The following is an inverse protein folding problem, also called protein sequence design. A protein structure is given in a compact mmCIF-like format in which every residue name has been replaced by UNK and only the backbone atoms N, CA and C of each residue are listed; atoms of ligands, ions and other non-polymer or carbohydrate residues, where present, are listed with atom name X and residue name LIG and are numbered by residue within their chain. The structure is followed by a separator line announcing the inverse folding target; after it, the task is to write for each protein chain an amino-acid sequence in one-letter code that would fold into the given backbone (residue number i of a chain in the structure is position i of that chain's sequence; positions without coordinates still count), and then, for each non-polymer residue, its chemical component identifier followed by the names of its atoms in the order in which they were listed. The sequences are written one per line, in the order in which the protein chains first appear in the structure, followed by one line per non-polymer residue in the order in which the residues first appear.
data_IF_976073146342
#
_entry.id   IF_976073146342
#
_cell.length_a   1.000
_cell.length_b   1.000
_cell.length_c   1.000
_cell.angle_alpha   90.00
_cell.angle_beta   90.00
_cell.angle_gamma   90.00
#
_symmetry.space_group_name_H-M   'P 1'
#
loop_
_entity.id
_entity.type
_entity.pdbx_description
1 polymer ?
#
# COMPACT_ATOMS: atom_id res chain seq x y z
N UNK A 1 -39.89 26.56 6.03
CA UNK A 1 -39.40 27.68 6.39
C UNK A 1 -38.34 28.50 7.40
N UNK A 2 -37.61 29.42 6.92
CA UNK A 2 -36.00 29.80 7.60
C UNK A 2 -36.61 30.71 9.00
N UNK A 3 -35.82 29.79 9.88
CA UNK A 3 -35.51 30.54 11.31
C UNK A 3 -35.37 31.54 11.13
N UNK A 4 -36.86 32.38 11.60
CA UNK A 4 -36.84 34.56 11.41
C UNK A 4 -37.83 34.98 10.44
N UNK A 5 -38.30 33.97 9.67
CA UNK A 5 -38.64 34.40 8.49
C UNK A 5 -40.36 35.01 8.97
N UNK A 6 -40.82 34.34 9.94
CA UNK A 6 -42.14 35.08 10.48
C UNK A 6 -41.73 35.53 11.44
N UNK A 7 -40.52 36.46 12.36
CA UNK A 7 -41.04 37.23 12.76
C UNK A 7 -40.40 38.45 11.83
N UNK A 8 -39.81 38.13 10.99
CA UNK A 8 -39.25 39.04 10.04
C UNK A 8 -40.65 40.38 9.20
N UNK A 9 -41.60 38.82 8.67
CA UNK A 9 -42.86 39.44 8.80
C UNK A 9 -43.64 40.43 9.22
N UNK A 10 -43.70 39.94 10.69
CA UNK A 10 -44.65 40.49 11.68
C UNK A 10 -44.17 42.15 12.15
N UNK A 11 -42.66 41.98 12.13
CA UNK A 11 -41.62 43.01 11.86
C UNK A 11 -42.03 44.09 10.92
N UNK A 12 -42.01 43.60 9.66
CA UNK A 12 -42.36 44.48 8.38
C UNK A 12 -43.91 44.75 8.43
N UNK A 13 -45.07 43.71 8.49
CA UNK A 13 -45.74 44.38 9.08
C UNK A 13 -45.85 45.56 9.75
N UNK A 14 -44.94 45.87 11.80
CA UNK A 14 -45.74 46.93 12.44
C UNK A 14 -44.78 47.97 11.21
N UNK A 15 -43.47 47.66 10.56
CA UNK A 15 -43.10 48.73 9.87
C UNK A 15 -44.29 49.69 8.70
N UNK A 16 -44.76 48.81 8.17
CA UNK A 16 -45.61 49.22 7.40
C UNK A 16 -47.10 50.11 7.55
N UNK A 17 -47.75 49.74 9.27
CA UNK A 17 -48.26 49.95 10.10
C UNK A 17 -47.85 51.69 10.23
N UNK A 18 -46.85 51.36 10.65
CA UNK A 18 -46.52 52.86 11.05
C UNK A 18 -45.91 54.18 9.52
N UNK A 19 -45.37 53.22 9.05
CA UNK A 19 -45.65 53.93 7.57
C UNK A 19 -46.65 54.33 6.92
N UNK A 20 -47.48 53.82 6.75
CA UNK A 20 -48.97 54.05 6.19
C UNK A 20 -49.90 54.76 7.05
N UNK A 21 -49.46 55.08 7.99
CA UNK A 21 -50.17 55.84 9.36
C UNK A 21 -50.21 57.45 8.85
N UNK A 22 -51.52 57.84 9.44
CA UNK A 22 -51.90 59.35 8.70
C UNK A 22 -50.98 60.17 9.34
N UNK A 23 -50.73 61.48 8.95
CA UNK A 23 -49.96 62.44 9.52
C UNK A 23 -50.55 63.64 10.77
N UNK A 24 -50.47 63.31 11.63
CA UNK A 24 -51.29 64.02 12.55
C UNK A 24 -51.20 66.17 12.45
N UNK A 25 -52.83 66.19 12.56
CA UNK A 25 -52.98 67.63 12.00
C UNK A 25 -52.32 68.85 13.12
N UNK A 26 -51.31 69.50 12.52
CA UNK A 26 -50.50 70.68 13.43
C UNK A 26 -49.16 69.89 13.53
N UNK A 27 -48.48 69.13 13.05
CA UNK A 27 -47.57 68.28 14.16
C UNK A 27 -46.34 68.45 13.16
N UNK A 28 -46.39 69.06 11.64
CA UNK A 28 -45.49 69.36 11.11
C UNK A 28 -44.89 67.63 9.97
N UNK A 29 -45.66 67.39 9.88
CA UNK A 29 -45.58 65.48 9.21
C UNK A 29 -44.44 64.57 9.70
N UNK A 30 -43.96 65.11 10.87
CA UNK A 30 -43.31 64.16 11.83
C UNK A 30 -44.42 63.40 12.81
N UNK A 31 -44.88 63.53 13.51
CA UNK A 31 -46.09 62.94 14.08
C UNK A 31 -47.28 62.20 13.29
N UNK A 32 -47.41 61.24 13.27
CA UNK A 32 -48.06 59.43 12.80
C UNK A 32 -48.91 59.07 13.71
N UNK A 33 -50.75 59.30 13.30
CA UNK A 33 -51.78 58.95 13.94
C UNK A 33 -51.77 57.55 13.39
N UNK A 34 -51.50 56.15 14.60
CA UNK A 34 -51.38 54.80 14.30
C UNK A 34 -52.57 54.24 15.20
N UNK A 35 -53.37 53.47 14.58
CA UNK A 35 -54.05 52.55 15.40
C UNK A 35 -53.36 51.67 16.71
N UNK A 36 -53.55 51.81 17.86
CA UNK A 36 -52.74 51.69 18.97
C UNK A 36 -53.30 49.47 19.04
N UNK A 37 -54.24 49.64 19.02
CA UNK A 37 -54.43 47.81 18.93
C UNK A 37 -53.84 47.32 18.11
N UNK A 38 -53.70 47.46 16.42
CA UNK A 38 -53.33 46.89 15.36
C UNK A 38 -51.89 46.95 15.89
N UNK A 39 -51.05 47.94 16.28
CA UNK A 39 -49.63 47.86 16.94
C UNK A 39 -49.36 46.79 18.05
N UNK A 40 -50.76 46.88 19.17
CA UNK A 40 -50.02 46.21 20.40
C UNK A 40 -50.47 44.76 19.75
N UNK A 41 -51.41 44.39 19.39
CA UNK A 41 -51.03 42.64 18.08
C UNK A 41 -50.59 42.30 17.79
N UNK A 42 -49.78 43.13 17.05
CA UNK A 42 -48.67 43.08 16.57
C UNK A 42 -47.51 42.09 17.11
N UNK A 43 -46.80 43.77 18.20
CA UNK A 43 -46.48 43.45 19.32
C UNK A 43 -46.18 42.46 20.04
N UNK A 44 -47.53 42.11 20.33
CA UNK A 44 -47.82 40.36 21.53
C UNK A 44 -47.91 38.85 19.95
N UNK A 45 -47.83 39.13 19.05
CA UNK A 45 -47.54 38.01 18.06
C UNK A 45 -46.38 38.14 18.37
N UNK A 46 -45.17 39.15 17.96
CA UNK A 46 -43.74 39.08 17.62
C UNK A 46 -43.04 38.13 19.20
N UNK A 47 -43.94 38.57 20.08
CA UNK A 47 -43.94 37.95 21.48
C UNK A 47 -44.48 36.74 21.99
N UNK A 48 -45.24 35.70 21.23
CA UNK A 48 -45.45 34.58 20.79
C UNK A 48 -44.45 33.66 20.28
N UNK A 49 -44.07 34.45 19.05
CA UNK A 49 -43.34 33.46 18.11
C UNK A 49 -41.93 33.14 18.80
N UNK A 50 -41.14 34.65 18.78
CA UNK A 50 -40.22 34.92 19.35
C UNK A 50 -39.04 34.18 20.59
N UNK A 51 -39.81 33.64 21.21
CA UNK A 51 -38.95 32.38 22.14
C UNK A 51 -38.88 31.09 21.47
N UNK A 52 -39.86 30.56 20.36
CA UNK A 52 -40.13 29.31 19.54
C UNK A 52 -38.68 29.86 18.60
N UNK A 53 -38.92 30.80 17.78
CA UNK A 53 -38.26 30.45 16.77
C UNK A 53 -36.34 30.73 17.66
N UNK A 54 -35.78 31.43 18.34
CA UNK A 54 -34.85 31.44 19.44
C UNK A 54 -34.74 29.96 19.92
N UNK A 55 -35.45 29.54 20.04
CA UNK A 55 -35.12 27.83 20.24
C UNK A 55 -34.81 26.90 19.28
N UNK A 56 -35.55 27.58 18.11
CA UNK A 56 -35.26 26.29 16.65
C UNK A 56 -33.85 26.93 16.58
N UNK A 57 -33.67 28.08 16.62
CA UNK A 57 -32.19 28.69 15.72
C UNK A 57 -31.01 28.34 17.07
N UNK A 58 -31.15 28.17 18.37
CA UNK A 58 -30.21 27.46 19.15
C UNK A 58 -30.28 25.90 19.06
N UNK A 59 -30.91 25.22 18.53
CA UNK A 59 -31.36 23.88 18.14
C UNK A 59 -30.19 23.15 16.78
N UNK A 60 -30.44 24.53 15.95
CA UNK A 60 -29.87 24.21 14.88
C UNK A 60 -28.31 24.48 14.85
N UNK A 61 -28.12 25.28 15.71
CA UNK A 61 -26.82 25.79 16.15
C UNK A 61 -25.97 24.36 16.73
N UNK A 62 -26.68 23.90 17.86
CA UNK A 62 -26.26 22.62 18.85
C UNK A 62 -26.02 21.20 17.66
N UNK A 63 -27.13 21.05 16.56
CA UNK A 63 -27.09 20.26 15.88
C UNK A 63 -25.96 20.09 14.54
N UNK A 64 -25.78 21.57 13.88
CA UNK A 64 -24.37 21.59 13.52
C UNK A 64 -23.34 21.73 14.26
N UNK A 65 -23.02 21.73 15.56
CA UNK A 65 -21.93 21.64 16.35
C UNK A 65 -21.52 20.11 16.45
N UNK A 66 -23.11 19.33 16.64
CA UNK A 66 -22.51 17.80 17.11
C UNK A 66 -22.53 16.98 15.14
N UNK A 67 -22.94 17.71 14.09
CA UNK A 67 -22.49 17.01 12.84
C UNK A 67 -21.05 17.36 12.69
N UNK A 68 -20.30 18.68 12.52
CA UNK A 68 -19.47 18.86 12.94
C UNK A 68 -17.95 17.88 13.65
N UNK A 69 -18.48 17.70 14.93
CA UNK A 69 -17.26 16.81 16.21
C UNK A 69 -17.88 15.40 15.49
N UNK A 70 -18.77 14.80 14.89
CA UNK A 70 -19.06 13.48 13.96
C UNK A 70 -18.31 13.23 13.05
N UNK A 71 -18.25 14.16 12.35
CA UNK A 71 -17.51 14.73 10.79
C UNK A 71 -15.67 14.69 11.23
N UNK A 72 -15.86 15.10 12.02
CA UNK A 72 -14.29 15.58 12.37
C UNK A 72 -13.71 13.93 13.09
N UNK A 73 -14.40 13.22 13.78
CA UNK A 73 -14.15 11.89 14.48
C UNK A 73 -14.05 11.02 13.67
N UNK A 74 -15.20 10.72 12.22
CA UNK A 74 -15.16 9.92 10.89
C UNK A 74 -13.53 10.28 10.08
N UNK A 75 -13.09 11.56 9.83
CA UNK A 75 -11.61 11.71 9.27
C UNK A 75 -10.68 11.36 10.25
N UNK A 76 -10.58 11.15 11.28
CA UNK A 76 -9.78 10.88 12.30
C UNK A 76 -9.77 9.10 12.06
N UNK A 77 -10.63 9.37 12.23
CA UNK A 77 -11.39 7.41 12.03
C UNK A 77 -10.59 6.89 10.59
N UNK A 78 -10.98 7.70 9.99
CA UNK A 78 -10.35 7.57 8.63
C UNK A 78 -8.98 7.27 8.06
N UNK A 79 -8.31 8.33 8.63
CA UNK A 79 -7.07 8.71 8.29
C UNK A 79 -6.03 7.40 9.15
N UNK A 80 -6.66 6.93 10.40
CA UNK A 80 -5.88 6.05 11.35
C UNK A 80 -6.15 4.52 10.57
N UNK A 81 -7.50 4.04 9.80
CA UNK A 81 -7.39 3.06 9.38
C UNK A 81 -6.65 2.88 7.65
N UNK A 82 -6.71 4.23 7.03
CA UNK A 82 -5.87 4.08 6.10
C UNK A 82 -3.41 4.16 6.24
N UNK A 83 -3.77 4.63 7.61
CA UNK A 83 -2.38 4.56 8.31
C UNK A 83 -2.26 3.02 8.73
N UNK A 84 -2.61 2.05 9.48
CA UNK A 84 -2.65 1.07 9.32
C UNK A 84 -2.34 0.10 8.48
N UNK A 85 -3.56 0.68 7.30
CA UNK A 85 -3.26 -0.55 6.01
C UNK A 85 -2.02 0.15 5.12
N UNK A 86 -1.51 1.05 5.21
CA UNK A 86 -0.31 1.27 4.61
C UNK A 86 0.93 1.08 5.15
N UNK A 87 1.13 1.25 6.65
CA UNK A 87 1.98 0.07 7.16
C UNK A 87 1.67 -1.53 7.26
N UNK A 88 0.73 -2.14 6.99
CA UNK A 88 0.72 -3.39 6.65
C UNK A 88 1.00 -3.84 5.04
N UNK A 89 0.88 -3.00 4.06
CA UNK A 89 0.79 -3.17 2.96
C UNK A 89 2.82 -2.82 2.91
N UNK A 90 3.48 -1.81 3.62
CA UNK A 90 4.73 -1.57 3.78
C UNK A 90 5.80 -3.09 4.40
N UNK A 91 4.86 -3.88 5.37
CA UNK A 91 5.23 -4.78 5.82
C UNK A 91 5.39 -6.12 4.92
N UNK A 92 4.21 -6.20 3.99
CA UNK A 92 4.24 -7.36 3.18
C UNK A 92 5.19 -7.10 1.57
N UNK A 93 5.37 -6.06 1.28
CA UNK A 93 6.25 -5.27 0.50
C UNK A 93 7.26 -5.97 0.69
N UNK A 94 7.88 -5.44 2.58
CA UNK A 94 9.59 -6.00 2.49
C UNK A 94 9.62 -7.21 2.86
N UNK A 95 8.56 -7.92 3.26
CA UNK A 95 8.51 -9.62 2.87
C UNK A 95 8.57 -10.37 1.63
N UNK A 96 7.44 -9.97 0.67
CA UNK A 96 7.99 -10.24 -0.84
C UNK A 96 10.03 -9.29 -1.25
N UNK A 97 9.60 -8.47 -1.21
CA UNK A 97 11.50 -8.43 -1.33
C UNK A 97 12.96 -9.06 -1.49
N UNK A 98 12.84 -9.76 0.19
CA UNK A 98 13.50 -10.25 1.23
C UNK A 98 12.95 -11.59 0.48
N UNK A 99 12.21 -12.20 0.11
CA UNK A 99 11.56 -13.60 -0.11
C UNK A 99 12.21 -13.60 -1.70
N UNK A 100 12.21 -12.40 -2.30
CA UNK A 100 12.83 -12.36 -3.97
C UNK A 100 14.30 -12.02 -3.81
N UNK A 101 14.85 -11.59 -2.38
CA UNK A 101 16.24 -11.59 -2.20
C UNK A 101 16.82 -12.70 -2.26
N UNK A 102 16.02 -13.50 -1.41
CA UNK A 102 16.42 -15.14 -0.65
C UNK A 102 16.44 -16.57 -1.82
N UNK A 103 15.27 -15.60 -2.32
CA UNK A 103 15.29 -16.85 -4.20
C UNK A 103 16.26 -16.73 -5.04
N UNK A 104 16.49 -15.64 -5.27
CA UNK A 104 18.29 -14.97 -5.90
C UNK A 104 19.59 -15.53 -5.61
N UNK A 105 19.63 -15.72 -3.92
CA UNK A 105 20.73 -16.20 -3.46
C UNK A 105 20.78 -17.98 -3.32
N UNK A 106 19.66 -18.67 -3.39
CA UNK A 106 19.48 -19.39 -3.12
C UNK A 106 20.30 -20.25 -5.08
N UNK A 107 19.21 -19.36 -6.22
CA UNK A 107 19.43 -19.80 -7.17
C UNK A 107 20.88 -19.98 -7.83
N UNK A 108 21.90 -18.64 -7.35
CA UNK A 108 23.17 -18.10 -7.19
C UNK A 108 24.18 -19.39 -6.50
N UNK A 109 23.51 -19.57 -5.30
CA UNK A 109 24.15 -21.13 -4.61
C UNK A 109 24.03 -22.27 -5.22
N UNK A 110 23.45 -22.55 -5.87
CA UNK A 110 22.60 -23.97 -6.95
C UNK A 110 23.05 -24.04 -8.03
N UNK A 111 23.21 -22.61 -8.76
CA UNK A 111 24.24 -22.53 -10.32
C UNK A 111 25.81 -22.73 -9.95
N UNK A 112 26.02 -22.14 -8.62
CA UNK A 112 27.53 -22.52 -8.24
C UNK A 112 27.63 -23.89 -8.20
N UNK A 113 27.15 -24.65 -7.25
CA UNK A 113 26.88 -25.53 -7.02
C UNK A 113 26.58 -26.83 -7.70
N UNK A 114 26.04 -26.61 -8.89
CA UNK A 114 25.96 -27.43 -10.01
C UNK A 114 27.79 -26.83 -10.71
N UNK A 115 28.05 -25.99 -11.19
CA UNK A 115 29.01 -25.85 -11.52
C UNK A 115 30.85 -26.36 -10.73
N UNK A 116 30.62 -26.14 -9.44
CA UNK A 116 31.54 -27.00 -9.10
C UNK A 116 31.38 -28.76 -8.98
N UNK A 117 30.28 -29.42 -8.81
CA UNK A 117 29.61 -30.30 -9.25
C UNK A 117 30.52 -31.21 -10.43
N UNK A 118 30.92 -30.39 -11.56
CA UNK A 118 30.71 -30.67 -13.05
C UNK A 118 32.16 -30.83 -13.04
N UNK A 119 32.40 -29.72 -12.67
CA UNK A 119 34.62 -29.32 -12.66
C UNK A 119 35.35 -30.62 -11.99
N UNK A 120 34.31 -30.95 -10.75
CA UNK A 120 35.12 -32.41 -9.70
C UNK A 120 34.56 -33.02 -10.32
N UNK A 121 33.30 -33.82 -11.18
CA UNK A 121 33.11 -34.90 -12.09
C UNK A 121 33.91 -35.04 -12.81
N UNK A 122 34.27 -33.81 -14.10
CA UNK A 122 35.39 -33.78 -14.89
C UNK A 122 36.56 -34.24 -14.36
N UNK A 123 37.22 -33.64 -13.09
CA UNK A 123 38.56 -34.08 -12.99
C UNK A 123 38.48 -35.61 -12.49
N UNK A 124 37.32 -35.85 -11.44
CA UNK A 124 37.85 -37.37 -11.18
C UNK A 124 37.66 -38.38 -12.41
N UNK A 125 37.03 -37.96 -13.69
CA UNK A 125 36.83 -38.70 -14.87
C UNK A 125 38.31 -39.00 -15.51
N UNK A 126 38.98 -37.92 -15.68
CA UNK A 126 40.52 -37.60 -16.14
C UNK A 126 41.09 -37.99 -15.12
N UNK A 127 41.48 -38.37 -13.82
CA UNK A 127 42.29 -38.89 -12.88
C UNK A 127 41.98 -40.63 -13.10
N UNK A 128 40.67 -41.32 -13.30
CA UNK A 128 40.09 -42.36 -13.37
C UNK A 128 41.41 -42.50 -14.91
N UNK A 129 40.77 -41.73 -15.94
CA UNK A 129 40.98 -41.96 -17.41
C UNK A 129 42.69 -42.07 -17.25
N UNK A 130 43.31 -41.16 -16.61
CA UNK A 130 45.06 -41.36 -16.83
C UNK A 130 45.85 -42.45 -16.13
N UNK A 131 45.13 -43.01 -15.10
CA UNK A 131 45.00 -43.99 -14.46
C UNK A 131 45.25 -45.15 -15.05
N UNK A 132 43.96 -45.56 -15.62
CA UNK A 132 44.00 -46.40 -17.02
C UNK A 132 44.86 -46.41 -18.11
N UNK A 133 45.48 -45.49 -18.50
CA UNK A 133 45.71 -45.38 -19.68
C UNK A 133 47.71 -45.74 -19.06
N UNK A 134 47.91 -45.52 -17.64
CA UNK A 134 49.03 -45.62 -17.47
C UNK A 134 49.59 -47.41 -17.10
N UNK A 135 48.08 -48.05 -16.66
CA UNK A 135 48.27 -49.14 -16.61
C UNK A 135 48.46 -49.88 -18.20
N UNK A 136 47.69 -49.37 -18.41
CA UNK A 136 47.22 -49.78 -20.03
C UNK A 136 48.83 -49.91 -20.70
N UNK A 137 49.27 -48.80 -20.70
CA UNK A 137 50.70 -48.83 -21.37
C UNK A 137 51.90 -49.35 -21.11
N UNK A 138 51.55 -50.07 -19.28
CA UNK A 138 52.48 -51.03 -18.71
C UNK A 138 52.19 -52.57 -19.02
N UNK A 139 51.08 -52.42 -19.23
CA UNK A 139 50.56 -53.55 -19.50
C UNK A 139 51.24 -54.65 -21.29
N UNK A 140 51.23 -53.32 -22.15
CA UNK A 140 51.81 -53.35 -23.82
C UNK A 140 53.05 -53.42 -23.25
N UNK A 141 53.92 -52.81 -22.72
CA UNK A 141 55.13 -52.70 -22.27
C UNK A 141 55.64 -53.98 -22.01
N UNK A 142 54.96 -54.68 -20.94
CA UNK A 142 54.93 -56.34 -20.85
C UNK A 142 54.76 -57.16 -21.82
N UNK A 143 53.72 -56.90 -22.55
CA UNK A 143 53.54 -57.94 -23.62
C UNK A 143 54.62 -57.71 -24.58
N UNK A 144 54.94 -56.86 -24.91
CA UNK A 144 56.26 -56.28 -25.81
C UNK A 144 57.17 -56.70 -25.36
N UNK A 145 58.23 -56.86 -23.82
CA UNK A 145 59.30 -57.52 -23.70
C UNK A 145 59.13 -58.98 -23.50
N UNK A 146 57.86 -59.33 -23.32
CA UNK A 146 57.12 -60.71 -23.75
C UNK A 146 57.78 -61.63 -24.84
N UNK A 147 57.07 -60.65 -25.96
CA UNK A 147 57.25 -61.18 -27.08
C UNK A 147 58.92 -60.92 -27.94
N UNK A 148 59.30 -59.97 -27.61
CA UNK A 148 61.08 -60.03 -27.68
C UNK A 148 61.49 -60.77 -27.26
N UNK A 149 61.53 -61.33 -26.02
CA UNK A 149 62.15 -62.25 -24.69
C UNK A 149 62.32 -63.69 -25.79
N UNK A 150 61.26 -63.61 -26.43
CA UNK A 150 60.69 -64.73 -27.17
C UNK A 150 61.01 -65.28 -28.60
N UNK A 151 61.22 -64.20 -29.32
CA UNK A 151 62.02 -63.92 -30.40
C UNK A 151 63.63 -63.68 -29.94
N UNK A 152 64.76 -63.80 -29.18
CA UNK A 152 65.75 -63.78 -28.46
C UNK A 152 65.53 -65.34 -28.35
N UNK A 153 65.22 -65.88 -27.51
CA UNK A 153 64.97 -67.43 -27.26
C UNK A 153 64.97 -67.96 -29.01
N UNK A 154 63.99 -68.03 -29.87
CA UNK A 154 64.09 -68.45 -30.91
C UNK A 154 65.50 -68.34 -31.57
N UNK A 155 65.65 -67.30 -31.87
CA UNK A 155 67.01 -66.98 -32.36
C UNK A 155 67.84 -67.74 -31.92
N UNK A 156 67.99 -67.88 -30.52
CA UNK A 156 69.45 -68.16 -29.55
C UNK A 156 69.16 -70.04 -30.17
N UNK A 157 68.04 -70.42 -30.45
CA UNK A 157 67.82 -72.02 -30.80
C UNK A 157 68.41 -72.38 -31.87
N UNK A 158 67.89 -70.80 -33.23
CA UNK A 158 68.61 -71.59 -34.08
C UNK A 158 69.96 -71.49 -34.63
N UNK A 159 70.54 -70.71 -33.46
CA UNK A 159 71.81 -70.22 -33.83
C UNK A 159 72.80 -71.94 -32.74
N UNK A 160 72.15 -72.50 -32.19
CA UNK A 160 72.62 -73.69 -31.48
C UNK A 160 72.57 -75.07 -32.37
N UNK A 161 71.87 -74.87 -33.63
CA UNK A 161 71.40 -76.05 -34.48
C UNK A 161 72.09 -76.15 -35.88
N UNK A 162 72.99 -74.77 -35.98
CA UNK A 162 74.02 -74.74 -37.36
C UNK A 162 75.69 -75.21 -36.76
N UNK A 163 75.90 -75.35 -35.36
CA UNK A 163 77.13 -75.81 -34.78
C UNK A 163 78.05 -76.75 -34.83
N UNK A 164 77.02 -78.08 -35.64
CA UNK A 164 77.64 -79.29 -35.15
C UNK A 164 77.66 -80.11 -37.09
#
# INVERSE_FOLDING_TARGET
MQPGEEIENLVAELEDTINTAKPAFGGGGQRKIVNAEDVYQIVDDIRAVFPEEFATARRIIKEQQEILAHAQTQADSIIADAQQQAMILAGDQEIVRLAQKNAEDIRDAAQQYERDTRYSAEEYAEDVLARLEDNLKSIVGQVTRCRQSIAENASARTGQQQNW
#
